data_IF_117876139505
#
_entry.id   IF_117876139505
#
_cell.length_a   1.000
_cell.length_b   1.000
_cell.length_c   1.000
_cell.angle_alpha   90.00
_cell.angle_beta   90.00
_cell.angle_gamma   90.00
#
_symmetry.space_group_name_H-M   'P 1'
#
loop_
_entity.id
_entity.type
_entity.pdbx_description
1 polymer ?
#
# COMPACT_ATOMS: atom_id res chain seq x y z
N UNK A 1 -11.51 12.94 11.10
CA UNK A 1 -11.57 11.90 12.23
C UNK A 1 -10.85 11.07 11.86
N UNK A 2 -10.92 10.51 10.55
CA UNK A 2 -10.18 9.27 10.22
C UNK A 2 -8.98 9.31 10.03
N UNK A 3 -8.03 10.36 9.53
CA UNK A 3 -6.85 10.15 9.65
C UNK A 3 -6.50 10.45 11.04
N UNK A 4 -6.96 11.17 11.87
CA UNK A 4 -6.45 11.34 13.82
C UNK A 4 -6.41 9.81 14.44
N UNK A 5 -7.40 9.47 14.22
CA UNK A 5 -7.62 7.82 14.23
C UNK A 5 -6.58 7.00 13.68
N UNK A 6 -6.51 6.32 12.84
CA UNK A 6 -5.29 5.67 11.93
C UNK A 6 -4.12 6.41 12.66
N UNK A 7 -3.54 7.54 12.19
CA UNK A 7 -2.44 7.82 12.48
C UNK A 7 -2.05 7.23 14.21
N UNK A 8 -2.92 7.61 14.96
CA UNK A 8 -2.25 7.01 16.60
C UNK A 8 -2.72 5.47 16.79
N UNK A 9 -3.41 5.21 16.14
CA UNK A 9 -3.94 3.50 16.11
C UNK A 9 -2.92 2.95 15.17
N UNK A 10 -2.31 3.02 14.00
CA UNK A 10 -1.08 2.44 13.82
C UNK A 10 0.11 2.49 14.51
N UNK A 11 0.51 3.63 15.15
CA UNK A 11 1.33 4.43 15.87
C UNK A 11 1.61 3.48 16.73
N UNK A 12 0.35 2.89 17.26
CA UNK A 12 0.36 2.54 18.82
C UNK A 12 0.70 1.06 18.32
N UNK A 13 -0.02 0.68 17.65
CA UNK A 13 0.01 -1.30 16.95
C UNK A 13 1.20 -1.74 16.75
N UNK A 14 2.27 -0.92 16.16
CA UNK A 14 3.19 -0.85 15.44
C UNK A 14 4.39 -0.70 16.09
N UNK A 15 4.29 0.06 17.26
CA UNK A 15 5.38 0.94 18.00
C UNK A 15 5.91 1.94 17.97
N UNK A 16 5.84 2.44 16.42
CA UNK A 16 6.44 3.72 15.95
C UNK A 16 6.16 4.79 16.66
N UNK A 17 6.78 5.52 17.97
CA UNK A 17 6.10 6.34 18.73
C UNK A 17 6.07 7.67 17.85
N UNK A 18 6.77 7.87 16.92
CA UNK A 18 7.22 8.85 15.76
C UNK A 18 6.00 9.43 15.07
N UNK A 19 4.72 8.29 14.92
CA UNK A 19 3.44 8.75 14.53
C UNK A 19 2.55 9.11 15.45
N UNK A 20 2.56 9.54 16.79
CA UNK A 20 1.39 9.37 17.88
C UNK A 20 1.59 11.29 17.55
N UNK A 21 0.47 11.66 17.45
CA UNK A 21 -0.50 13.02 16.98
C UNK A 21 -1.09 13.25 17.86
N UNK A 22 -1.47 14.68 18.56
CA UNK A 22 -2.16 15.59 19.50
C UNK A 22 -3.64 15.20 19.24
N UNK A 23 -4.39 14.40 18.88
CA UNK A 23 -5.81 14.53 18.38
C UNK A 23 -6.38 15.31 18.76
N UNK A 24 -6.16 15.13 20.48
CA UNK A 24 -7.44 15.85 21.39
C UNK A 24 -6.99 17.35 21.19
N UNK A 25 -6.12 17.65 20.89
CA UNK A 25 -5.58 19.04 20.69
C UNK A 25 -5.78 19.42 19.69
N UNK A 26 -5.92 18.90 18.79
CA UNK A 26 -6.22 19.20 17.31
C UNK A 26 -8.18 19.69 17.36
N UNK A 27 -8.51 18.62 17.45
CA UNK A 27 -9.97 18.61 17.95
C UNK A 27 -10.10 19.48 18.52
N UNK A 28 -10.16 20.00 19.88
CA UNK A 28 -10.19 21.19 20.69
C UNK A 28 -10.17 22.97 19.53
N UNK A 29 -8.88 22.68 18.82
CA UNK A 29 -8.65 23.84 17.79
C UNK A 29 -9.28 24.07 16.55
N UNK A 30 -10.26 23.06 16.62
CA UNK A 30 -11.50 22.99 14.84
C UNK A 30 -12.46 24.42 14.81
N UNK A 31 -12.70 24.42 14.27
CA UNK A 31 -13.58 25.83 14.21
C UNK A 31 -14.24 25.45 12.57
N UNK A 32 -15.35 26.34 12.31
CA UNK A 32 -16.01 26.40 11.17
C UNK A 32 -16.09 27.87 10.69
N UNK A 33 -15.71 27.96 9.47
CA UNK A 33 -15.68 29.30 9.38
C UNK A 33 -15.63 29.72 8.02
N UNK A 34 -16.70 30.50 7.15
CA UNK A 34 -16.96 30.02 5.56
C UNK A 34 -17.82 28.81 5.18
N UNK A 35 -18.64 28.19 6.29
CA UNK A 35 -19.04 26.58 5.64
C UNK A 35 -17.84 25.52 5.50
N UNK A 36 -16.17 26.03 5.78
CA UNK A 36 -15.12 25.26 5.81
C UNK A 36 -14.86 25.19 7.31
N UNK A 37 -14.03 23.59 7.56
CA UNK A 37 -12.96 23.32 8.87
C UNK A 37 -12.15 24.31 8.78
N UNK A 38 -11.68 24.89 10.19
CA UNK A 38 -10.77 25.61 10.10
C UNK A 38 -9.67 25.11 11.44
N UNK A 39 -8.80 25.33 11.73
CA UNK A 39 -7.83 25.56 13.20
C UNK A 39 -7.42 26.68 13.52
N UNK A 40 -7.90 27.08 14.60
CA UNK A 40 -7.35 28.26 15.19
C UNK A 40 -5.67 28.37 15.42
N UNK A 41 -5.72 29.36 15.29
CA UNK A 41 -4.35 29.62 15.52
C UNK A 41 -2.95 29.32 16.72
N UNK A 42 -4.11 28.95 17.35
CA UNK A 42 -3.23 28.21 18.87
C UNK A 42 -3.24 26.66 18.29
N UNK A 43 -3.78 26.28 17.52
CA UNK A 43 -3.67 24.93 17.57
C UNK A 43 -2.23 24.68 16.07
N UNK A 44 -1.90 25.90 15.59
CA UNK A 44 -1.16 25.17 14.09
C UNK A 44 0.17 24.24 14.81
N UNK A 45 0.50 24.45 15.54
CA UNK A 45 2.31 23.64 15.89
C UNK A 45 1.51 22.23 15.89
N UNK A 46 0.08 22.12 16.76
CA UNK A 46 -0.42 20.20 16.84
C UNK A 46 -0.31 19.62 14.99
N UNK A 47 -0.94 20.98 14.08
CA UNK A 47 -1.05 20.40 12.65
C UNK A 47 0.30 20.49 12.23
N UNK A 48 1.43 20.74 12.32
CA UNK A 48 2.71 20.91 12.17
C UNK A 48 3.29 19.14 12.59
N UNK A 49 3.07 19.02 13.89
CA UNK A 49 3.32 17.89 14.50
C UNK A 49 2.67 16.49 13.41
N UNK A 50 1.27 17.13 13.43
CA UNK A 50 0.88 16.00 12.65
C UNK A 50 1.24 15.59 11.07
N UNK A 51 1.66 17.04 10.33
CA UNK A 51 1.86 16.31 9.00
C UNK A 51 3.35 15.97 9.26
N UNK A 52 4.28 16.24 10.28
CA UNK A 52 5.42 15.32 10.35
C UNK A 52 5.36 13.98 10.64
N UNK A 53 4.54 13.96 11.71
CA UNK A 53 4.61 12.05 12.19
C UNK A 53 3.19 11.35 10.76
N UNK A 54 2.69 12.10 10.04
CA UNK A 54 1.92 11.50 8.99
C UNK A 54 2.91 10.93 7.99
N UNK A 55 3.83 12.24 7.73
CA UNK A 55 5.25 12.29 6.77
C UNK A 55 5.65 10.49 7.36
N UNK A 56 6.14 10.67 8.04
CA UNK A 56 7.03 9.66 9.20
C UNK A 56 6.19 7.98 9.04
N UNK A 57 5.23 8.06 9.35
CA UNK A 57 4.22 6.57 9.52
C UNK A 57 4.25 6.22 7.66
N UNK A 58 4.00 7.07 6.91
CA UNK A 58 4.13 6.87 5.70
C UNK A 58 5.59 6.25 5.42
N UNK A 59 6.35 6.14 5.37
CA UNK A 59 7.72 5.77 5.20
C UNK A 59 8.01 4.83 5.84
N UNK A 60 7.89 4.79 7.33
CA UNK A 60 8.69 3.59 8.57
C UNK A 60 7.19 2.92 8.63
N UNK A 61 6.12 2.97 8.07
CA UNK A 61 4.94 1.59 8.13
C UNK A 61 4.48 1.45 6.68
N UNK A 62 3.40 2.14 6.13
CA UNK A 62 2.59 2.25 5.10
C UNK A 62 3.77 1.79 3.26
N UNK A 63 4.70 2.40 3.53
CA UNK A 63 5.73 2.61 2.08
C UNK A 63 6.50 1.70 2.36
N UNK A 64 6.75 0.45 4.06
CA UNK A 64 7.78 -0.17 4.43
C UNK A 64 8.37 -1.25 3.41
N UNK A 65 9.69 -1.12 3.00
CA UNK A 65 9.86 -1.91 1.68
C UNK A 65 9.77 -3.54 2.09
N UNK A 66 9.67 -4.02 3.46
CA UNK A 66 8.81 -5.24 3.59
C UNK A 66 7.52 -5.60 3.58
N UNK A 67 7.01 -4.51 3.78
CA UNK A 67 5.10 -4.59 3.45
C UNK A 67 5.03 -4.63 1.87
N UNK A 68 6.07 -3.44 0.94
CA UNK A 68 6.04 -3.58 -0.49
C UNK A 68 5.95 -5.04 -0.71
N UNK A 69 7.13 -5.65 -0.26
CA UNK A 69 7.33 -7.38 -0.67
C UNK A 69 5.98 -7.85 -0.60
N UNK A 70 5.82 -7.80 0.27
CA UNK A 70 4.62 -8.66 0.61
C UNK A 70 3.32 -8.37 0.10
N UNK A 71 2.91 -7.19 0.04
CA UNK A 71 2.13 -6.83 -0.88
C UNK A 71 1.70 -7.22 -2.23
N UNK A 72 3.22 -7.03 -3.14
CA UNK A 72 3.58 -7.78 -3.95
C UNK A 72 3.41 -8.77 -4.62
N UNK A 73 3.82 -10.00 -3.90
CA UNK A 73 3.95 -11.01 -3.65
C UNK A 73 1.95 -11.92 -3.43
N UNK A 74 1.24 -11.18 -2.82
CA UNK A 74 -0.10 -11.30 -2.63
C UNK A 74 -0.88 -11.04 -3.98
N UNK A 75 -0.30 -9.82 -4.86
CA UNK A 75 -1.03 -9.35 -5.84
C UNK A 75 -0.86 -10.66 -7.02
N UNK A 76 0.52 -10.97 -7.02
CA UNK A 76 1.10 -11.52 -7.74
C UNK A 76 0.13 -13.38 -7.90
N UNK A 77 0.54 -13.69 -6.15
CA UNK A 77 -0.85 -15.11 -5.94
C UNK A 77 -2.16 -14.52 -6.91
N UNK A 78 -2.25 -13.65 -6.20
CA UNK A 78 -3.81 -13.39 -6.81
C UNK A 78 -4.16 -13.68 -8.41
N UNK A 79 -3.19 -13.02 -9.07
CA UNK A 79 -2.95 -12.80 -10.57
C UNK A 79 -2.56 -14.29 -11.01
N UNK A 80 -1.95 -14.81 -10.40
CA UNK A 80 -1.72 -16.62 -10.88
C UNK A 80 -3.31 -17.11 -10.51
N UNK A 81 -3.44 -17.03 -9.60
CA UNK A 81 -4.83 -17.72 -9.26
C UNK A 81 -6.00 -17.23 -10.25
N UNK A 82 -5.82 -16.10 -10.62
CA UNK A 82 -7.41 -15.65 -11.66
C UNK A 82 -7.17 -16.44 -13.19
N UNK A 83 -5.55 -16.47 -13.49
CA UNK A 83 -5.35 -17.06 -14.30
C UNK A 83 -5.45 -18.39 -14.71
N UNK A 84 -4.91 -19.22 -13.21
CA UNK A 84 -5.42 -20.69 -13.46
C UNK A 84 -6.89 -21.27 -13.40
N UNK A 85 -8.15 -20.08 -12.83
CA UNK A 85 -9.02 -20.35 -12.52
C UNK A 85 -10.03 -20.40 -13.99
N UNK A 86 -9.33 -19.54 -14.81
CA UNK A 86 -9.82 -19.51 -16.13
C UNK A 86 -9.90 -20.85 -17.01
N UNK A 87 -8.97 -21.85 -16.86
CA UNK A 87 -8.03 -23.00 -17.34
C UNK A 87 -8.85 -24.11 -16.63
N UNK A 88 -8.84 -24.27 -15.36
CA UNK A 88 -9.41 -25.12 -14.64
C UNK A 88 -10.11 -24.17 -13.34
N UNK A 89 -11.08 -25.08 -12.35
CA UNK A 89 -11.44 -25.17 -10.83
C UNK A 89 -10.03 -25.10 -10.35
N UNK A 90 -10.44 -23.63 -9.23
CA UNK A 90 -9.27 -23.82 -8.24
C UNK A 90 -9.88 -23.52 -6.99
N UNK A 91 -9.21 -24.46 -6.16
CA UNK A 91 -10.20 -24.43 -4.82
C UNK A 91 -9.76 -23.25 -3.73
N UNK A 92 -10.60 -22.47 -3.85
CA UNK A 92 -10.82 -21.15 -2.70
C UNK A 92 -11.73 -21.09 -1.95
N UNK A 93 -12.07 -20.68 -1.19
CA UNK A 93 -13.06 -19.75 -0.52
C UNK A 93 -14.41 -18.96 -1.33
N UNK A 94 -15.34 -19.10 -1.14
CA UNK A 94 -16.37 -19.08 -2.33
C UNK A 94 -16.63 -17.91 -2.74
N UNK A 95 -16.83 -16.92 -1.82
CA UNK A 95 -16.40 -15.03 -1.79
C UNK A 95 -15.15 -14.76 -3.12
N UNK A 96 -14.48 -15.59 -2.68
CA UNK A 96 -13.37 -15.32 -3.62
C UNK A 96 -12.77 -16.21 -4.83
N UNK A 97 -13.74 -17.23 -4.84
CA UNK A 97 -13.72 -17.86 -6.03
C UNK A 97 -14.92 -17.53 -7.20
N UNK A 98 -15.94 -16.79 -6.80
CA UNK A 98 -16.59 -15.58 -7.48
C UNK A 98 -15.62 -14.43 -8.37
N UNK A 99 -14.95 -13.76 -7.28
CA UNK A 99 -13.79 -12.90 -8.17
C UNK A 99 -13.08 -13.59 -9.09
N UNK A 100 -12.49 -15.02 -8.64
CA UNK A 100 -11.23 -15.73 -9.95
C UNK A 100 -11.82 -16.02 -10.91
N UNK A 101 -13.01 -16.33 -10.92
CA UNK A 101 -13.57 -16.77 -12.46
C UNK A 101 -14.44 -16.42 -12.95
N UNK A 102 -14.69 -15.10 -12.24
CA UNK A 102 -15.34 -14.22 -13.46
C UNK A 102 -14.25 -12.61 -13.59
N UNK A 103 -14.48 -12.11 -14.86
CA UNK A 103 -13.93 -11.04 -15.16
C UNK A 103 -14.25 -9.75 -15.18
N UNK A 104 -14.71 -9.16 -14.03
CA UNK A 104 -15.67 -7.84 -13.25
C UNK A 104 -14.55 -6.84 -14.01
N UNK A 105 -15.47 -5.74 -14.36
CA UNK A 105 -15.08 -4.87 -15.08
C UNK A 105 -15.87 -3.62 -13.53
N UNK A 106 -15.29 -2.30 -13.96
CA UNK A 106 -16.22 -1.45 -13.41
C UNK A 106 -17.39 -0.96 -13.89
N UNK A 107 -17.66 -1.49 -14.70
CA UNK A 107 -19.11 -1.20 -15.34
C UNK A 107 -20.25 -2.52 -14.72
N UNK A 108 -19.41 -3.60 -14.30
CA UNK A 108 -20.23 -4.38 -13.97
C UNK A 108 -20.68 -4.48 -12.18
N UNK A 109 -19.92 -3.62 -11.62
CA UNK A 109 -19.98 -2.84 -10.36
C UNK A 109 -20.95 -2.30 -9.95
N UNK A 110 -21.28 -1.30 -11.33
CA UNK A 110 -22.07 -0.10 -11.09
C UNK A 110 -23.60 -0.49 -11.73
N UNK A 111 -23.59 -1.61 -12.51
CA UNK A 111 -24.87 -2.07 -12.64
C UNK A 111 -25.56 -3.50 -12.05
N UNK A 112 -24.64 -4.47 -11.29
CA UNK A 112 -25.16 -5.61 -10.96
C UNK A 112 -25.09 -5.48 -9.28
N UNK A 113 -26.24 -4.94 -8.98
CA UNK A 113 -26.20 -5.01 -7.14
C UNK A 113 -25.50 -6.45 -6.26
N UNK A 114 -26.11 -7.60 -7.34
CA UNK A 114 -25.91 -8.80 -6.77
C UNK A 114 -24.58 -8.91 -6.54
N UNK A 115 -23.32 -8.31 -7.18
CA UNK A 115 -21.89 -7.93 -6.99
C UNK A 115 -21.45 -7.61 -5.54
N UNK A 116 -22.55 -7.09 -4.49
CA UNK A 116 -21.83 -6.00 -3.36
C UNK A 116 -22.02 -7.00 -2.01
N UNK A 117 -23.07 -8.10 -2.24
CA UNK A 117 -23.52 -9.22 -1.26
C UNK A 117 -21.71 -10.08 -1.47
N UNK A 118 -21.66 -10.66 -2.44
CA UNK A 118 -20.47 -10.95 -2.63
C UNK A 118 -19.11 -10.58 -2.49
N UNK A 119 -18.96 -9.33 -2.31
CA UNK A 119 -18.12 -8.33 -1.84
C UNK A 119 -17.38 -8.46 -0.29
N UNK A 120 -19.27 -8.33 0.18
CA UNK A 120 -19.67 -7.72 1.37
C UNK A 120 -19.36 -8.83 2.70
N UNK A 121 -19.23 -10.98 1.48
CA UNK A 121 -18.62 -11.97 2.34
C UNK A 121 -17.27 -12.26 2.16
N UNK A 122 -16.76 -11.32 1.39
CA UNK A 122 -14.92 -11.61 1.45
C UNK A 122 -14.36 -10.72 2.61
N UNK A 123 -13.35 -11.55 3.59
CA UNK A 123 -12.67 -11.16 4.42
C UNK A 123 -11.31 -11.57 4.31
N UNK A 124 -10.54 -11.58 4.90
CA UNK A 124 -9.07 -12.11 5.19
C UNK A 124 -8.94 -13.42 5.00
N UNK A 125 -10.05 -14.06 5.98
CA UNK A 125 -10.28 -15.37 6.04
C UNK A 125 -10.14 -16.14 4.96
N UNK A 126 -10.56 -15.87 4.08
CA UNK A 126 -11.19 -16.03 2.48
C UNK A 126 -9.71 -15.90 1.59
N UNK A 127 -9.39 -15.06 1.77
CA UNK A 127 -7.87 -15.05 1.18
C UNK A 127 -6.68 -15.39 2.01
N UNK A 128 -6.76 -15.26 3.18
CA UNK A 128 -5.56 -16.38 3.61
C UNK A 128 -5.83 -18.12 3.75
N UNK A 129 -6.93 -18.48 3.90
CA UNK A 129 -7.29 -19.94 3.72
C UNK A 129 -7.29 -20.14 2.28
N UNK A 130 -7.38 -19.59 1.46
CA UNK A 130 -7.39 -19.64 0.25
C UNK A 130 -5.78 -20.16 -0.25
N UNK A 131 -5.09 -18.86 0.02
CA UNK A 131 -3.41 -19.33 -0.34
C UNK A 131 -2.97 -20.05 0.72
N UNK A 132 -3.06 -21.09 1.78
CA UNK A 132 -2.90 -21.71 2.42
C UNK A 132 -3.19 -23.46 1.98
N UNK A 133 -4.10 -23.00 1.00
CA UNK A 133 -4.34 -24.22 -0.12
C UNK A 133 -3.99 -24.29 -1.34
N UNK A 134 -3.44 -23.09 -1.28
CA UNK A 134 -2.77 -23.16 -2.89
C UNK A 134 -1.30 -23.07 -2.58
N UNK A 135 -0.69 -23.10 -2.01
CA UNK A 135 0.62 -24.04 -0.99
C UNK A 135 0.55 -25.42 -1.19
N UNK A 136 -0.31 -26.22 -2.08
CA UNK A 136 -0.44 -27.59 -2.21
C UNK A 136 -0.94 -27.64 -3.56
N UNK A 137 -1.03 -26.51 -4.24
CA UNK A 137 -1.54 -26.98 -5.41
C UNK A 137 -0.66 -27.57 -6.65
N UNK A 138 -1.05 -27.83 -7.87
CA UNK A 138 0.09 -28.49 -8.89
C UNK A 138 0.92 -27.23 -9.38
N UNK A 139 0.12 -26.19 -9.85
CA UNK A 139 0.93 -24.75 -10.24
C UNK A 139 2.01 -24.38 -9.47
N UNK A 140 3.57 -24.90 -10.02
CA UNK A 140 4.52 -24.29 -9.21
C UNK A 140 4.41 -23.11 -9.11
N UNK A 141 4.44 -22.22 -9.56
CA UNK A 141 4.08 -20.31 -8.92
C UNK A 141 3.25 -20.39 -8.40
N UNK A 142 1.93 -20.59 -8.32
CA UNK A 142 1.15 -20.62 -7.49
C UNK A 142 1.75 -20.99 -6.13
N UNK A 143 2.01 -22.05 -5.68
CA UNK A 143 2.10 -23.01 -4.96
C UNK A 143 3.48 -22.40 -4.16
N UNK A 144 4.28 -22.24 -5.00
CA UNK A 144 5.55 -21.66 -4.55
C UNK A 144 5.47 -20.18 -3.78
N UNK A 145 4.75 -19.34 -4.24
CA UNK A 145 4.58 -18.08 -3.99
C UNK A 145 3.20 -18.00 -2.50
N UNK A 146 2.72 -19.08 -2.69
CA UNK A 146 1.89 -18.65 -1.62
C UNK A 146 2.30 -19.62 -0.47
N UNK A 147 3.20 -20.42 -0.42
CA UNK A 147 4.17 -21.25 0.40
C UNK A 147 5.19 -20.25 0.80
N UNK A 148 5.43 -19.26 0.44
CA UNK A 148 6.94 -18.07 0.84
C UNK A 148 5.90 -17.10 1.36
N UNK A 149 4.71 -16.81 1.32
CA UNK A 149 3.87 -15.68 1.89
C UNK A 149 4.04 -16.38 3.32
N UNK A 150 2.96 -17.44 3.08
CA UNK A 150 2.44 -18.06 4.67
C UNK A 150 3.43 -18.02 5.41
N UNK A 151 4.93 -18.87 5.19
CA UNK A 151 6.20 -18.90 5.68
C UNK A 151 6.67 -17.53 5.89
N UNK A 152 6.25 -16.46 5.55
CA UNK A 152 7.29 -15.51 5.78
C UNK A 152 8.37 -15.15 4.93
N UNK A 153 8.61 -16.16 3.99
CA UNK A 153 10.26 -16.14 2.91
C UNK A 153 9.95 -14.53 1.79
N UNK A 154 9.91 -13.40 2.31
CA UNK A 154 9.45 -12.45 1.65
C UNK A 154 10.83 -12.29 0.26
N UNK A 155 10.51 -11.55 -0.61
CA UNK A 155 11.12 -11.39 -1.67
C UNK A 155 12.27 -10.18 -1.13
N UNK A 156 13.46 -10.54 -1.97
CA UNK A 156 13.95 -9.18 -1.87
C UNK A 156 13.75 -7.87 -2.19
N UNK A 157 13.57 -6.68 -1.89
CA UNK A 157 13.34 -5.25 -2.28
C UNK A 157 14.35 -4.57 -2.57
N UNK A 158 14.29 -3.61 -3.45
CA UNK A 158 16.01 -2.70 -3.73
C UNK A 158 14.87 -1.37 -3.83
N UNK A 159 15.24 -0.48 -3.40
CA UNK A 159 14.83 0.80 -3.27
C UNK A 159 15.77 1.97 -3.74
N UNK A 160 15.55 2.45 -5.04
CA UNK A 160 15.80 3.89 -5.39
C UNK A 160 14.86 4.87 -5.40
N UNK A 161 15.68 6.05 -5.69
CA UNK A 161 14.98 7.34 -5.69
C UNK A 161 15.52 7.82 -7.26
N UNK A 162 15.63 6.78 -8.37
CA UNK A 162 15.74 6.74 -9.89
C UNK A 162 14.92 5.47 -10.40
N UNK A 163 14.70 5.17 -11.53
CA UNK A 163 13.64 4.12 -12.26
C UNK A 163 15.24 3.29 -12.25
N UNK A 164 14.93 2.05 -12.00
CA UNK A 164 15.77 0.70 -12.73
C UNK A 164 15.60 0.85 -14.09
N UNK A 165 17.17 0.48 -14.61
CA UNK A 165 17.29 0.16 -15.95
C UNK A 165 16.58 -0.88 -16.35
N UNK A 166 16.12 -1.05 -18.14
CA UNK A 166 16.19 -2.48 -18.24
C UNK A 166 17.09 -3.73 -18.20
N UNK A 167 18.58 -3.12 -18.28
CA UNK A 167 19.52 -3.96 -18.22
C UNK A 167 19.68 -4.48 -16.49
N UNK A 168 19.36 -3.60 -15.91
CA UNK A 168 19.49 -4.16 -14.08
C UNK A 168 18.20 -5.69 -14.15
N UNK A 169 16.99 -5.04 -14.66
CA UNK A 169 16.04 -6.24 -14.86
C UNK A 169 16.31 -7.20 -15.30
N UNK A 170 16.81 -7.09 -16.59
CA UNK A 170 16.86 -8.40 -17.27
C UNK A 170 18.08 -9.11 -16.90
N UNK A 171 19.25 -8.27 -16.28
CA UNK A 171 20.28 -9.35 -15.70
C UNK A 171 19.75 -9.79 -13.47
N UNK A 172 18.37 -9.71 -13.62
CA UNK A 172 18.03 -10.47 -12.57
C UNK A 172 17.17 -11.30 -13.00
N UNK A 173 16.32 -11.59 -14.14
CA UNK A 173 15.57 -12.11 -14.97
C UNK A 173 15.83 -13.42 -15.35
N UNK A 174 17.57 -13.10 -16.05
CA UNK A 174 18.69 -14.24 -16.12
C UNK A 174 19.56 -14.47 -15.12
N UNK A 175 19.58 -14.29 -14.07
CA UNK A 175 20.08 -14.76 -13.04
C UNK A 175 18.95 -15.89 -12.40
N UNK A 176 17.45 -15.37 -12.34
CA UNK A 176 16.78 -15.97 -11.53
C UNK A 176 16.19 -17.11 -12.48
N UNK A 177 16.32 -17.39 -13.74
CA UNK A 177 15.81 -18.36 -14.83
C UNK A 177 16.40 -19.07 -15.34
N UNK A 178 18.17 -18.74 -14.81
CA UNK A 178 19.54 -19.89 -14.92
C UNK A 178 19.26 -20.90 -13.88
N UNK A 179 18.64 -20.58 -12.82
CA UNK A 179 18.23 -21.51 -11.44
C UNK A 179 17.24 -22.17 -11.30
N UNK A 180 16.14 -21.20 -11.88
CA UNK A 180 14.64 -21.90 -11.73
C UNK A 180 13.95 -21.97 -13.22
N UNK A 181 13.76 -23.54 -13.40
CA UNK A 181 13.58 -23.87 -14.56
C UNK A 181 12.27 -23.48 -14.98
N UNK A 182 11.79 -22.08 -15.24
CA UNK A 182 10.44 -21.41 -15.24
C UNK A 182 10.89 -20.73 -17.07
N UNK A 183 9.74 -20.87 -17.71
CA UNK A 183 9.47 -20.18 -18.75
C UNK A 183 10.00 -18.73 -18.90
N UNK A 184 10.05 -18.02 -19.69
CA UNK A 184 10.53 -16.83 -19.48
C UNK A 184 8.74 -15.46 -19.61
N UNK A 185 7.89 -16.28 -19.69
CA UNK A 185 6.54 -15.71 -19.71
C UNK A 185 6.51 -16.14 -18.23
N UNK A 186 6.59 -16.61 -17.62
CA UNK A 186 6.22 -16.83 -16.14
C UNK A 186 7.25 -15.87 -14.97
N UNK A 187 8.56 -15.71 -15.64
CA UNK A 187 9.75 -14.75 -14.73
C UNK A 187 8.88 -13.34 -14.10
N UNK A 188 8.05 -12.48 -14.76
CA UNK A 188 7.12 -11.65 -14.33
C UNK A 188 6.50 -11.88 -12.76
N UNK A 189 6.16 -13.33 -12.51
CA UNK A 189 5.78 -13.57 -11.26
C UNK A 189 7.18 -13.27 -9.89
N UNK A 190 8.17 -13.76 -10.65
CA UNK A 190 9.55 -13.71 -9.78
C UNK A 190 10.27 -12.20 -9.93
N UNK A 191 10.68 -11.76 -11.20
CA UNK A 191 11.41 -10.22 -10.88
C UNK A 191 10.19 -9.26 -11.64
N UNK A 192 10.02 -8.54 -10.72
CA UNK A 192 9.19 -6.92 -11.07
C UNK A 192 9.46 -5.90 -10.54
N UNK A 193 9.65 -4.82 -11.33
CA UNK A 193 9.80 -3.13 -10.74
C UNK A 193 8.75 -2.76 -10.94
N UNK A 194 8.52 -1.36 -10.51
CA UNK A 194 7.75 -0.76 -9.99
C UNK A 194 7.95 0.74 -9.53
N UNK A 195 7.15 1.85 -9.25
CA UNK A 195 7.02 2.69 -8.60
C UNK A 195 6.18 2.74 -6.85
N UNK A 196 6.65 3.69 -5.96
CA UNK A 196 5.94 4.07 -5.09
C UNK A 196 5.76 5.10 -4.72
N UNK A 197 4.62 6.09 -4.44
CA UNK A 197 5.41 7.32 -4.15
C UNK A 197 4.06 7.80 -2.92
N UNK A 198 4.49 8.95 -2.47
CA UNK A 198 3.81 9.48 -1.28
C UNK A 198 3.99 11.24 -0.91
N UNK A 199 2.93 11.96 -1.34
CA UNK A 199 2.42 13.27 -0.72
C UNK A 199 2.07 13.73 0.71
N UNK A 200 3.01 13.67 1.27
CA UNK A 200 2.70 13.88 2.94
C UNK A 200 1.78 14.70 3.03
N UNK A 201 2.03 16.09 2.53
CA UNK A 201 0.95 17.37 2.34
C UNK A 201 0.29 17.61 0.75
N UNK A 202 -0.57 17.81 0.29
CA UNK A 202 -0.85 18.47 -1.16
C UNK A 202 -2.38 19.20 -0.91
N UNK A 203 -1.46 20.68 -1.10
CA UNK A 203 -3.06 21.91 -1.35
C UNK A 203 -4.13 21.09 -2.17
N UNK A 204 -3.58 20.53 -2.94
CA UNK A 204 -4.91 19.71 -4.20
C UNK A 204 -5.79 18.82 -3.52
N UNK A 205 -5.05 18.21 -2.81
CA UNK A 205 -5.88 17.24 -1.81
C UNK A 205 -6.58 17.53 -0.28
N UNK A 206 -6.39 19.28 -0.23
CA UNK A 206 -7.09 19.80 0.89
C UNK A 206 -6.04 20.28 1.78
N UNK A 207 -6.73 21.84 1.60
CA UNK A 207 -5.38 22.79 2.33
C UNK A 207 -5.96 23.14 3.76
N UNK A 208 -5.11 23.14 5.10
CA UNK A 208 -5.46 23.21 6.08
C UNK A 208 -5.54 24.76 6.56
N UNK A 209 -6.43 25.45 6.64
CA UNK A 209 -6.15 27.18 6.78
C UNK A 209 -6.13 27.52 8.32
N UNK A 210 -5.50 27.89 8.44
CA UNK A 210 -5.13 28.40 10.29
C UNK A 210 -6.08 30.33 10.32
N UNK A 211 -7.03 29.90 11.21
CA UNK A 211 -7.62 30.82 11.56
C UNK A 211 -6.99 31.45 12.59
N UNK A 212 -6.33 33.28 12.59
CA UNK A 212 -6.18 33.85 13.51
C UNK A 212 -7.30 34.97 14.30
N UNK A 213 -6.48 35.85 15.23
CA UNK A 213 -7.79 36.63 16.18
C UNK A 213 -8.21 37.76 15.10
N UNK A 214 -7.55 38.11 14.23
CA UNK A 214 -7.77 39.30 13.72
C UNK A 214 -8.99 38.54 12.36
N UNK A 215 -9.66 37.78 12.58
CA UNK A 215 -10.33 36.91 11.58
C UNK A 215 -9.63 36.93 10.74
N UNK A 216 -8.17 36.88 10.09
CA UNK A 216 -7.45 36.35 8.93
C UNK A 216 -7.41 34.70 9.01
N UNK A 217 -7.77 34.31 7.10
CA UNK A 217 -7.04 32.87 7.42
C UNK A 217 -6.15 32.92 6.17
N UNK A 218 -4.92 31.67 7.17
CA UNK A 218 -3.96 31.75 5.76
C UNK A 218 -3.96 30.24 5.89
N UNK A 219 -2.87 29.53 5.13
CA UNK A 219 -2.73 27.93 4.50
C UNK A 219 -1.79 27.84 5.73
N UNK A 220 -1.59 26.48 6.44
CA UNK A 220 -0.51 26.34 7.44
C UNK A 220 0.77 26.45 6.37
N UNK A 221 0.92 25.75 4.95
CA UNK A 221 2.14 26.45 4.49
C UNK A 221 2.77 27.62 4.68
N UNK A 222 2.04 28.69 4.48
CA UNK A 222 2.38 30.01 4.62
C UNK A 222 2.32 30.63 5.71
N UNK A 223 1.32 30.23 6.85
CA UNK A 223 1.33 30.44 8.04
C UNK A 223 2.50 29.77 9.21
N UNK A 224 2.65 28.83 8.88
CA UNK A 224 4.37 28.09 9.74
C UNK A 224 5.58 28.92 9.50
N UNK A 225 6.32 28.72 10.41
CA UNK A 225 7.96 28.83 10.16
C UNK A 225 8.72 27.94 9.96
N UNK A 226 8.38 26.84 10.22
CA UNK A 226 9.06 25.34 9.43
C UNK A 226 9.12 25.13 8.12
N UNK A 227 10.20 26.07 7.40
CA UNK A 227 10.44 25.49 6.31
C UNK A 227 10.52 23.81 5.74
N UNK A 228 9.75 23.29 6.56
CA UNK A 228 9.34 21.79 6.12
C UNK A 228 8.17 21.42 5.55
N UNK A 229 7.57 22.28 5.60
CA UNK A 229 5.93 22.07 4.95
C UNK A 229 5.38 22.34 3.75
N UNK A 230 6.77 23.29 3.53
CA UNK A 230 6.34 23.67 1.62
C UNK A 230 7.50 22.16 1.28
N UNK A 231 7.82 21.54 1.29
CA UNK A 231 9.31 20.51 1.35
C UNK A 231 8.17 19.04 1.41
N UNK A 232 6.95 19.26 2.30
CA UNK A 232 6.20 18.05 2.19
C UNK A 232 5.16 18.21 1.14
N UNK A 233 5.29 19.19 0.31
CA UNK A 233 4.65 19.34 -1.11
C UNK A 233 4.88 18.05 -2.05
N UNK A 234 6.03 17.97 -2.48
CA UNK A 234 6.20 17.39 -3.73
C UNK A 234 6.44 16.30 -2.99
N UNK A 235 6.22 15.14 -4.10
CA UNK A 235 6.01 13.86 -4.10
C UNK A 235 7.26 12.94 -3.68
N UNK A 236 7.82 12.58 -3.03
CA UNK A 236 8.85 11.54 -2.65
C UNK A 236 8.38 10.15 -3.44
N UNK A 237 9.19 9.77 -4.98
CA UNK A 237 9.29 8.42 -5.67
C UNK A 237 9.87 7.86 -5.00
N UNK A 238 9.62 6.38 -4.76
CA UNK A 238 10.83 5.19 -4.60
C UNK A 238 10.26 4.60 -6.00
N UNK A 239 11.79 3.77 -6.54
CA UNK A 239 11.26 2.74 -7.53
C UNK A 239 11.89 1.68 -6.85
N UNK A 240 11.02 0.56 -7.14
CA UNK A 240 11.55 -0.66 -6.33
C UNK A 240 11.72 -1.89 -7.39
N UNK A 241 12.54 -3.07 -6.96
CA UNK A 241 12.90 -3.66 -7.62
C UNK A 241 13.02 -4.78 -6.45
N UNK A 242 11.99 -6.52 -7.07
CA UNK A 242 11.81 -7.41 -6.48
C UNK A 242 12.42 -8.57 -7.04
N UNK A 243 12.61 -9.53 -6.07
CA UNK A 243 13.37 -10.91 -6.83
C UNK A 243 13.04 -11.72 -5.61
N UNK A 244 13.19 -13.28 -5.99
CA UNK A 244 13.56 -14.29 -4.81
C UNK A 244 14.77 -13.38 -4.11
N UNK A 245 15.35 -14.54 -3.03
CA UNK A 245 16.38 -14.02 -1.97
C UNK A 245 17.09 -15.30 -2.51
N UNK A 246 16.81 -16.38 -2.38
CA UNK A 246 17.31 -17.54 -2.49
C UNK A 246 16.61 -18.32 -4.09
N UNK A 247 17.42 -18.56 -4.87
CA UNK A 247 17.13 -18.91 -6.21
C UNK A 247 17.05 -20.39 -6.36
N UNK A 248 17.65 -21.59 -5.60
CA UNK A 248 18.06 -22.62 -5.40
C UNK A 248 16.42 -23.71 -4.81
N UNK A 249 15.78 -22.97 -3.54
CA UNK A 249 14.85 -23.19 -3.44
C UNK A 249 14.01 -23.25 -3.23
N UNK A 250 13.30 -21.94 -4.08
CA UNK A 250 12.19 -21.77 -4.27
C UNK A 250 10.80 -22.09 -5.01
N UNK A 251 11.07 -23.43 -5.80
CA UNK A 251 9.89 -23.91 -6.38
C UNK A 251 10.20 -25.32 -5.56
#
# INVERSE_FOLDING_TARGET
MDRLDYLNRDSFFTGVAEGVIGYDRIIKMLAVRNNELVVESKGMYSIEKFLISRRLMYWQVYLHKTVLSAEQMLVKIIKRAKEISRLRKLSSAPALSYFLENDLTRTDLEINDAIIPQFADLDDNDVITSIKMWRHDKDLILSGLSAHLIERKLFRIELKNTPFSFQEILKKKHLISSHLSVEETDLEYFVFSNSTSNHAYSPLSGKINILFKDDSLKDIADASDLLNIKVLEDPVVKYYLCSPKEVGDFL
#
